data_IF_115762944011
#
_entry.id   IF_115762944011
#
_cell.length_a   1.000
_cell.length_b   1.000
_cell.length_c   1.000
_cell.angle_alpha   90.00
_cell.angle_beta   90.00
_cell.angle_gamma   90.00
#
_symmetry.space_group_name_H-M   'P 1'
#
loop_
_entity.id
_entity.type
_entity.pdbx_description
1 polymer ?
#
# COMPACT_ATOMS: atom_id res chain seq x y z
N UNK A 1 -14.26 2.74 12.64
CA UNK A 1 -15.19 2.01 14.16
C UNK A 1 -17.27 2.57 13.89
N UNK A 2 -17.39 3.14 12.28
CA UNK A 2 -18.97 3.64 12.29
C UNK A 2 -19.86 2.28 11.90
N UNK A 3 -19.28 1.47 11.02
CA UNK A 3 -19.81 0.46 10.40
C UNK A 3 -20.57 -0.43 11.14
N UNK A 4 -19.69 -1.16 12.46
CA UNK A 4 -19.91 -2.11 13.73
C UNK A 4 -21.64 -1.96 14.01
N UNK A 5 -21.60 -0.18 14.60
CA UNK A 5 -23.16 -0.16 15.05
C UNK A 5 -24.38 -0.48 14.25
N UNK A 6 -24.33 -0.32 12.86
CA UNK A 6 -25.26 -0.51 12.29
C UNK A 6 -25.55 -2.11 11.97
N UNK A 7 -24.35 -3.03 12.16
CA UNK A 7 -24.62 -4.87 11.95
C UNK A 7 -25.26 -4.92 13.04
N UNK A 8 -25.11 -4.23 14.10
CA UNK A 8 -25.53 -4.91 16.12
C UNK A 8 -27.01 -4.53 16.07
N UNK A 9 -27.73 -3.42 15.61
CA UNK A 9 -29.30 -3.24 15.01
C UNK A 9 -29.78 -4.07 13.69
N UNK A 10 -28.95 -4.60 13.14
CA UNK A 10 -30.01 -5.22 12.34
C UNK A 10 -30.03 -6.59 12.91
N UNK A 11 -28.99 -7.29 13.32
CA UNK A 11 -29.21 -9.08 13.95
C UNK A 11 -30.09 -8.86 15.11
N UNK A 12 -30.37 -8.05 15.72
CA UNK A 12 -31.33 -7.81 16.46
C UNK A 12 -32.83 -7.70 16.21
N UNK A 13 -33.27 -7.16 15.16
CA UNK A 13 -34.31 -7.16 14.60
C UNK A 13 -34.87 -8.27 13.88
N UNK A 14 -33.47 -8.85 13.06
CA UNK A 14 -33.68 -10.05 12.43
C UNK A 14 -34.38 -11.29 13.51
N UNK A 15 -33.99 -11.13 14.60
CA UNK A 15 -34.06 -12.24 15.63
C UNK A 15 -35.83 -12.36 15.85
N UNK A 16 -36.29 -11.41 15.97
CA UNK A 16 -37.87 -11.20 16.24
C UNK A 16 -38.86 -11.21 15.60
N UNK A 17 -38.54 -11.52 13.97
CA UNK A 17 -39.19 -11.85 13.40
C UNK A 17 -40.19 -13.04 12.88
N UNK A 18 -41.03 -13.18 13.35
CA UNK A 18 -41.68 -14.53 13.89
C UNK A 18 -43.73 -14.06 13.08
N UNK A 19 -43.32 -14.04 11.81
CA UNK A 19 -44.64 -14.10 11.28
C UNK A 19 -44.93 -15.30 11.00
N UNK A 20 -45.80 -16.32 11.11
CA UNK A 20 -47.15 -16.24 10.85
C UNK A 20 -47.85 -16.75 11.64
N UNK A 21 -49.05 -16.76 12.17
CA UNK A 21 -49.86 -17.40 12.70
C UNK A 21 -50.98 -18.10 11.02
N UNK A 22 -51.18 -19.27 11.64
CA UNK A 22 -52.28 -20.12 10.14
C UNK A 22 -53.36 -19.81 10.95
N UNK A 23 -54.56 -19.02 10.64
CA UNK A 23 -55.90 -19.22 10.63
C UNK A 23 -56.50 -20.77 10.76
N UNK A 24 -57.08 -20.87 11.75
CA UNK A 24 -57.84 -22.20 11.83
C UNK A 24 -59.37 -21.63 10.60
N UNK A 25 -59.62 -22.66 10.07
CA UNK A 25 -60.57 -22.60 9.39
C UNK A 25 -61.24 -24.41 8.88
N UNK A 26 -62.48 -24.32 9.79
CA UNK A 26 -62.93 -26.01 9.59
C UNK A 26 -63.69 -25.78 8.54
N UNK A 27 -63.31 -27.22 7.76
CA UNK A 27 -64.42 -27.92 6.68
C UNK A 27 -64.31 -28.81 5.81
N UNK A 28 -64.71 -29.87 5.97
CA UNK A 28 -64.53 -31.09 5.50
C UNK A 28 -64.19 -31.31 4.45
N UNK A 29 -63.30 -32.02 3.69
CA UNK A 29 -63.91 -32.93 2.38
C UNK A 29 -62.39 -33.88 1.68
N UNK A 30 -62.56 -35.38 1.95
CA UNK A 30 -61.68 -35.80 1.68
C UNK A 30 -61.05 -35.90 0.59
N UNK A 31 -59.73 -36.11 0.29
CA UNK A 31 -58.58 -35.90 -0.87
C UNK A 31 -57.45 -36.73 -1.10
N UNK A 32 -57.07 -37.91 -1.34
CA UNK A 32 -55.59 -38.95 -1.06
C UNK A 32 -54.86 -38.42 -0.37
N UNK A 33 -54.41 -38.55 0.46
CA UNK A 33 -52.69 -38.31 1.18
C UNK A 33 -51.58 -37.94 0.28
N UNK A 34 -51.61 -36.39 0.38
CA UNK A 34 -50.81 -35.84 -0.12
C UNK A 34 -49.14 -36.78 1.13
N UNK A 35 -48.00 -36.92 0.67
CA UNK A 35 -46.95 -37.08 0.77
C UNK A 35 -46.82 -36.13 2.11
N UNK A 36 -46.70 -36.15 3.05
CA UNK A 36 -46.48 -35.31 4.40
C UNK A 36 -45.77 -34.56 4.22
N UNK A 37 -46.48 -32.97 3.93
CA UNK A 37 -45.07 -31.99 3.96
C UNK A 37 -44.82 -31.99 5.35
N UNK A 38 -43.28 -31.37 5.21
CA UNK A 38 -42.46 -31.53 6.60
C UNK A 38 -43.16 -30.39 7.55
N UNK A 39 -42.81 -31.38 8.50
CA UNK A 39 -43.68 -30.12 9.53
C UNK A 39 -42.92 -28.59 9.75
N UNK A 40 -44.36 -27.78 9.85
CA UNK A 40 -43.56 -26.51 9.78
C UNK A 40 -42.82 -26.19 11.02
N UNK A 41 -42.08 -25.26 10.64
CA UNK A 41 -40.84 -24.63 11.98
C UNK A 41 -41.80 -24.27 12.70
N UNK A 42 -41.53 -24.49 13.64
CA UNK A 42 -42.52 -24.19 15.05
C UNK A 42 -41.48 -24.53 16.23
N UNK A 43 -41.94 -23.51 17.65
CA UNK A 43 -41.46 -24.03 18.80
C UNK A 43 -42.21 -24.50 19.79
N UNK A 44 -41.77 -25.42 20.60
CA UNK A 44 -42.93 -26.30 21.02
C UNK A 44 -43.02 -25.09 23.05
N UNK A 45 -44.36 -25.09 23.43
CA UNK A 45 -44.27 -24.00 24.59
C UNK A 45 -43.16 -24.04 25.55
N UNK A 46 -43.07 -24.89 25.91
CA UNK A 46 -41.48 -25.19 27.32
C UNK A 46 -40.07 -24.69 26.31
N UNK A 47 -40.14 -24.57 25.13
CA UNK A 47 -39.31 -23.59 24.83
C UNK A 47 -39.67 -22.34 24.63
N UNK A 48 -40.67 -22.17 24.10
CA UNK A 48 -41.04 -20.83 23.88
C UNK A 48 -41.48 -20.19 24.76
N UNK A 49 -41.40 -20.63 26.41
CA UNK A 49 -41.55 -19.75 27.52
C UNK A 49 -40.39 -19.36 27.69
N UNK A 50 -39.21 -19.93 27.62
CA UNK A 50 -37.91 -19.57 28.34
C UNK A 50 -37.18 -18.20 27.12
N UNK A 51 -37.98 -18.59 25.78
CA UNK A 51 -37.28 -17.70 24.53
C UNK A 51 -38.02 -16.38 24.44
N UNK A 52 -39.26 -16.32 24.95
CA UNK A 52 -39.92 -15.59 24.70
C UNK A 52 -39.81 -13.84 24.62
N UNK A 53 -39.49 -13.54 23.22
CA UNK A 53 -39.17 -12.23 22.53
C UNK A 53 -39.04 -11.43 23.28
N UNK A 54 -40.43 -11.28 24.16
CA UNK A 54 -40.79 -9.70 25.20
C UNK A 54 -40.06 -10.02 26.27
N UNK A 55 -40.13 -11.38 26.79
CA UNK A 55 -39.30 -10.96 27.99
C UNK A 55 -37.74 -11.12 27.92
N UNK A 56 -37.06 -11.58 26.83
CA UNK A 56 -36.17 -11.48 26.87
C UNK A 56 -35.52 -10.36 26.07
N UNK A 57 -36.35 -9.46 25.08
CA UNK A 57 -35.96 -8.01 24.96
C UNK A 57 -36.05 -7.15 26.20
N UNK A 58 -36.77 -7.35 27.31
CA UNK A 58 -37.24 -6.94 28.26
C UNK A 58 -35.95 -6.66 29.18
N UNK A 59 -35.15 -8.13 29.33
CA UNK A 59 -33.86 -7.89 30.11
C UNK A 59 -32.81 -7.69 29.56
N UNK A 60 -32.84 -7.92 28.34
CA UNK A 60 -31.39 -7.11 27.10
C UNK A 60 -31.66 -5.54 27.49
N UNK A 61 -32.42 -4.93 27.30
CA UNK A 61 -32.73 -3.70 27.30
C UNK A 61 -32.43 -3.32 28.91
N UNK A 62 -32.69 -3.79 29.69
CA UNK A 62 -32.03 -3.97 31.53
C UNK A 62 -30.92 -4.22 31.47
N UNK A 63 -30.07 -4.78 30.88
CA UNK A 63 -28.59 -4.94 30.77
C UNK A 63 -28.81 -6.35 32.26
N UNK A 64 -30.01 -7.07 32.07
CA UNK A 64 -30.04 -8.58 32.84
C UNK A 64 -29.39 -9.59 31.94
N UNK A 65 -28.28 -9.71 31.55
CA UNK A 65 -27.64 -10.44 30.59
C UNK A 65 -27.33 -11.81 31.49
N UNK A 66 -27.58 -12.10 32.87
CA UNK A 66 -27.49 -13.24 33.93
C UNK A 66 -29.01 -13.82 33.58
N UNK A 67 -30.13 -12.99 33.87
CA UNK A 67 -31.31 -13.58 33.22
C UNK A 67 -31.45 -14.06 31.79
N UNK A 68 -31.10 -13.42 31.01
CA UNK A 68 -31.07 -14.19 29.66
C UNK A 68 -30.24 -15.11 29.37
N UNK A 69 -28.95 -15.36 29.60
CA UNK A 69 -27.85 -16.61 30.05
C UNK A 69 -28.74 -17.55 30.31
N UNK A 70 -29.03 -17.51 31.59
CA UNK A 70 -30.33 -18.49 32.50
C UNK A 70 -31.49 -18.82 32.00
N UNK A 71 -31.57 -18.27 30.69
CA UNK A 71 -32.92 -18.77 30.00
C UNK A 71 -32.35 -19.55 29.05
N UNK A 72 -31.58 -19.38 28.41
CA UNK A 72 -30.72 -20.13 27.64
C UNK A 72 -29.99 -21.00 27.72
N UNK A 73 -29.49 -21.40 28.88
CA UNK A 73 -29.22 -22.85 29.72
C UNK A 73 -30.20 -23.91 29.83
N UNK A 74 -31.24 -22.97 30.50
CA UNK A 74 -32.55 -23.79 30.78
C UNK A 74 -33.43 -24.35 29.30
N UNK A 75 -33.54 -23.63 28.40
CA UNK A 75 -33.54 -24.19 26.79
C UNK A 75 -33.22 -24.82 26.27
N UNK A 76 -31.68 -25.07 26.55
CA UNK A 76 -30.25 -26.31 26.43
C UNK A 76 -30.92 -27.17 27.00
N UNK A 77 -31.33 -27.33 28.23
CA UNK A 77 -31.14 -28.80 28.56
C UNK A 77 -32.49 -29.32 28.37
N UNK A 78 -33.31 -28.79 27.76
CA UNK A 78 -35.00 -29.67 27.18
C UNK A 78 -34.41 -30.75 26.29
N UNK A 79 -34.64 -31.73 26.33
CA UNK A 79 -33.94 -33.02 25.52
C UNK A 79 -34.85 -33.28 24.04
N UNK A 80 -34.02 -33.56 23.26
CA UNK A 80 -34.48 -33.35 21.51
C UNK A 80 -35.20 -32.36 21.17
N UNK A 81 -34.39 -30.77 21.39
CA UNK A 81 -34.76 -29.90 20.72
C UNK A 81 -34.35 -29.88 19.32
N UNK A 82 -35.62 -29.32 18.71
CA UNK A 82 -35.58 -29.70 16.98
C UNK A 82 -34.71 -28.71 16.25
N UNK A 83 -34.29 -29.32 15.14
CA UNK A 83 -33.54 -27.86 14.37
C UNK A 83 -34.36 -26.88 14.41
N UNK A 84 -35.06 -26.66 14.60
CA UNK A 84 -35.78 -25.50 14.25
C UNK A 84 -35.50 -24.43 15.64
N UNK A 85 -35.87 -25.39 16.64
CA UNK A 85 -35.61 -24.76 18.00
C UNK A 85 -34.28 -24.48 18.43
N UNK A 86 -33.11 -25.34 18.20
CA UNK A 86 -31.74 -24.84 18.04
C UNK A 86 -31.43 -23.88 17.10
N UNK A 87 -31.59 -23.72 16.51
CA UNK A 87 -31.75 -22.34 15.47
C UNK A 87 -32.29 -21.26 16.34
N UNK A 88 -33.54 -21.35 16.59
CA UNK A 88 -33.62 -19.78 16.91
C UNK A 88 -32.90 -19.36 18.92
N UNK A 89 -32.33 -20.55 19.17
CA UNK A 89 -31.67 -20.58 20.81
C UNK A 89 -30.53 -20.11 20.23
N UNK A 90 -29.94 -20.77 19.11
CA UNK A 90 -28.20 -19.71 18.88
C UNK A 90 -28.64 -18.81 18.29
N UNK A 91 -29.58 -18.13 18.05
CA UNK A 91 -30.14 -16.53 17.36
C UNK A 91 -29.72 -16.07 18.57
N UNK A 92 -30.60 -16.07 19.53
CA UNK A 92 -30.44 -15.67 20.72
C UNK A 92 -29.15 -15.91 21.41
N UNK A 93 -28.37 -16.45 21.45
CA UNK A 93 -26.94 -16.74 21.76
C UNK A 93 -25.82 -15.71 20.90
N UNK A 94 -26.03 -15.56 19.75
CA UNK A 94 -25.29 -14.53 18.99
C UNK A 94 -25.76 -13.21 19.62
N UNK A 95 -26.91 -13.05 19.66
CA UNK A 95 -27.36 -11.76 20.62
C UNK A 95 -26.79 -11.31 21.74
N UNK A 96 -27.17 -12.03 22.40
CA UNK A 96 -26.38 -12.13 24.22
C UNK A 96 -24.92 -11.76 24.18
N UNK A 97 -24.75 -12.60 23.12
CA UNK A 97 -23.13 -12.84 23.00
C UNK A 97 -22.48 -11.29 21.84
N UNK A 98 -22.92 -11.01 21.14
CA UNK A 98 -22.45 -9.52 20.65
C UNK A 98 -22.62 -8.74 21.26
N UNK A 99 -23.31 -8.78 22.72
CA UNK A 99 -24.25 -7.50 23.29
C UNK A 99 -23.08 -7.05 24.64
N UNK A 100 -22.22 -9.18 24.91
CA UNK A 100 -21.69 -9.12 26.09
C UNK A 100 -20.18 -8.97 25.89
N UNK A 101 -19.92 -9.01 24.45
CA UNK A 101 -18.69 -9.12 24.08
C UNK A 101 -18.04 -10.29 24.32
N UNK A 102 -18.59 -11.50 24.54
CA UNK A 102 -18.31 -13.17 24.59
C UNK A 102 -18.02 -13.31 23.10
N UNK A 103 -16.64 -13.35 22.90
CA UNK A 103 -16.42 -14.19 21.30
C UNK A 103 -16.00 -15.62 21.18
N UNK A 104 -16.03 -15.60 21.98
CA UNK A 104 -16.24 -17.92 22.25
C UNK A 104 -17.88 -17.91 21.99
N UNK A 105 -18.60 -17.50 22.64
CA UNK A 105 -20.01 -17.47 22.53
C UNK A 105 -20.70 -17.36 21.18
N UNK A 106 -20.11 -16.67 20.65
CA UNK A 106 -20.66 -15.38 19.29
C UNK A 106 -20.17 -16.78 18.03
N UNK A 107 -18.88 -16.84 18.21
CA UNK A 107 -18.02 -17.97 17.30
C UNK A 107 -19.15 -19.33 16.81
N UNK A 108 -19.60 -19.74 17.96
CA UNK A 108 -20.04 -21.45 17.83
C UNK A 108 -21.45 -20.69 17.58
N UNK A 109 -22.27 -20.26 18.37
CA UNK A 109 -23.35 -19.93 18.12
C UNK A 109 -23.53 -19.15 16.28
N UNK A 110 -23.14 -18.65 15.93
CA UNK A 110 -22.99 -17.97 14.66
C UNK A 110 -22.61 -19.21 13.58
N UNK A 111 -21.50 -19.82 14.08
CA UNK A 111 -21.75 -21.26 13.28
C UNK A 111 -22.74 -22.24 12.67
N UNK A 112 -23.05 -22.30 14.59
CA UNK A 112 -24.58 -23.10 14.40
C UNK A 112 -25.92 -22.75 13.72
N UNK A 113 -25.38 -20.90 13.49
CA UNK A 113 -27.06 -20.11 12.68
C UNK A 113 -26.92 -20.76 11.19
N UNK A 114 -25.67 -20.38 11.04
CA UNK A 114 -25.01 -20.62 9.60
C UNK A 114 -25.41 -21.48 9.09
N UNK A 115 -24.73 -23.17 9.62
CA UNK A 115 -25.35 -24.31 9.33
C UNK A 115 -26.58 -24.96 9.27
N UNK A 116 -26.65 -24.21 9.82
CA UNK A 116 -28.76 -24.71 9.61
C UNK A 116 -29.59 -24.69 8.70
N UNK A 117 -28.83 -24.25 8.15
CA UNK A 117 -29.61 -23.46 6.59
C UNK A 117 -31.08 -23.64 6.55
N UNK A 118 -31.47 -22.48 7.49
CA UNK A 118 -32.27 -21.98 7.74
C UNK A 118 -32.42 -20.34 7.40
N UNK A 119 -31.28 -19.61 7.30
CA UNK A 119 -31.18 -17.96 7.01
C UNK A 119 -31.76 -17.99 5.17
N UNK A 120 -32.58 -17.14 5.29
CA UNK A 120 -31.96 -16.14 4.11
C UNK A 120 -31.16 -16.12 3.31
N UNK A 121 -30.91 -15.73 2.12
CA UNK A 121 -29.49 -16.16 1.41
C UNK A 121 -28.73 -14.69 1.91
N UNK A 122 -29.91 -13.17 2.30
CA UNK A 122 -29.08 -11.85 2.56
C UNK A 122 -28.35 -12.80 4.52
N UNK A 123 -29.23 -12.92 4.90
CA UNK A 123 -28.66 -13.18 6.29
C UNK A 123 -27.73 -14.45 6.22
N UNK A 124 -27.77 -15.05 5.57
CA UNK A 124 -26.54 -15.79 5.51
C UNK A 124 -25.19 -15.45 5.03
N UNK A 125 -25.38 -14.43 4.44
CA UNK A 125 -23.87 -13.66 3.74
C UNK A 125 -23.81 -12.93 4.83
N UNK A 126 -24.73 -12.21 5.83
CA UNK A 126 -24.26 -11.22 7.09
C UNK A 126 -23.50 -12.34 7.61
N UNK A 127 -24.20 -13.24 8.29
CA UNK A 127 -24.24 -14.11 9.56
C UNK A 127 -22.18 -14.82 9.35
N UNK A 128 -22.38 -15.26 7.95
CA UNK A 128 -20.82 -15.41 7.44
C UNK A 128 -20.10 -14.38 7.18
N UNK A 129 -20.22 -12.95 7.13
CA UNK A 129 -19.46 -12.00 7.78
C UNK A 129 -19.11 -11.32 9.01
N UNK A 130 -19.83 -11.89 9.84
CA UNK A 130 -20.18 -11.42 11.26
C UNK A 130 -19.15 -13.12 12.06
N UNK A 131 -19.01 -14.35 11.57
CA UNK A 131 -18.25 -14.89 11.58
C UNK A 131 -16.88 -15.01 11.07
N UNK A 132 -16.38 -14.56 10.31
CA UNK A 132 -15.37 -14.71 9.63
C UNK A 132 -14.33 -13.08 10.34
N UNK A 133 -15.32 -11.95 10.85
CA UNK A 133 -14.87 -10.67 11.54
C UNK A 133 -14.36 -11.47 13.34
N UNK A 134 -15.38 -12.23 13.74
CA UNK A 134 -14.97 -12.57 15.18
C UNK A 134 -13.72 -13.60 14.72
N UNK A 135 -13.65 -14.20 13.89
CA UNK A 135 -12.10 -15.21 14.02
C UNK A 135 -10.82 -14.22 13.41
N UNK A 136 -11.30 -13.11 12.76
CA UNK A 136 -10.02 -12.52 12.41
C UNK A 136 -9.76 -11.52 13.68
N UNK A 137 -10.68 -10.38 14.22
CA UNK A 137 -10.50 -9.86 15.46
C UNK A 137 -10.10 -10.60 16.53
N UNK A 138 -10.01 -11.80 16.58
CA UNK A 138 -9.58 -13.03 17.59
C UNK A 138 -8.29 -13.62 16.82
N UNK A 139 -7.44 -13.25 15.65
CA UNK A 139 -6.70 -13.34 15.20
C UNK A 139 -6.00 -14.97 14.54
N UNK A 140 -7.19 -15.47 14.83
CA UNK A 140 -7.68 -16.40 14.11
C UNK A 140 -7.52 -16.77 12.35
N UNK A 141 -6.60 -15.90 11.64
CA UNK A 141 -6.31 -15.67 10.41
C UNK A 141 -6.66 -17.31 9.66
N UNK A 142 -6.46 -18.43 10.11
CA UNK A 142 -7.28 -19.66 9.26
C UNK A 142 -8.53 -19.49 8.98
N UNK A 143 -9.24 -19.64 10.08
CA UNK A 143 -10.69 -19.88 9.77
C UNK A 143 -11.10 -18.08 9.56
N UNK A 144 -10.63 -16.76 9.77
CA UNK A 144 -10.88 -15.86 8.89
C UNK A 144 -11.32 -15.70 7.75
N UNK A 145 -9.74 -16.76 7.08
CA UNK A 145 -9.53 -16.88 5.22
C UNK A 145 -10.81 -17.66 4.96
N UNK A 146 -11.12 -19.09 5.71
CA UNK A 146 -11.86 -19.85 5.63
C UNK A 146 -13.38 -19.00 5.35
N UNK A 147 -13.28 -18.25 6.00
CA UNK A 147 -15.09 -17.54 6.58
C UNK A 147 -15.48 -16.89 5.52
N UNK A 148 -14.14 -15.61 5.10
CA UNK A 148 -14.21 -14.69 4.24
C UNK A 148 -14.40 -15.18 2.22
N UNK A 149 -13.37 -16.58 2.16
CA UNK A 149 -13.86 -17.12 1.09
C UNK A 149 -14.98 -17.52 1.01
N UNK A 150 -15.58 -18.14 1.93
CA UNK A 150 -17.26 -18.72 2.02
C UNK A 150 -17.85 -17.44 1.74
N UNK A 151 -18.07 -16.48 2.21
CA UNK A 151 -18.36 -15.00 2.26
C UNK A 151 -18.88 -14.89 0.47
N UNK A 152 -17.41 -14.69 0.07
CA UNK A 152 -17.21 -14.41 -1.51
C UNK A 152 -17.99 -15.45 -2.13
N UNK A 153 -17.78 -16.60 -2.08
CA UNK A 153 -18.54 -17.68 -2.76
C UNK A 153 -20.00 -18.05 -2.90
N UNK A 154 -20.46 -17.59 -2.10
CA UNK A 154 -21.99 -17.86 -1.91
C UNK A 154 -22.86 -16.22 -1.29
N UNK A 155 -22.31 -15.30 -1.47
CA UNK A 155 -22.80 -14.14 -1.98
C UNK A 155 -22.58 -13.31 -3.42
N UNK A 156 -21.62 -14.06 -3.92
CA UNK A 156 -21.26 -13.39 -4.99
C UNK A 156 -19.92 -11.83 -5.20
N UNK A 157 -19.85 -11.63 -3.68
CA UNK A 157 -19.31 -10.32 -3.65
C UNK A 157 -17.87 -10.76 -3.41
N UNK A 158 -17.07 -10.73 -4.10
CA UNK A 158 -15.44 -11.03 -4.14
C UNK A 158 -15.11 -9.93 -4.04
N UNK A 159 -15.42 -8.32 -4.02
CA UNK A 159 -14.88 -7.39 -3.48
C UNK A 159 -14.54 -7.11 -2.01
N UNK A 160 -15.78 -6.99 -1.39
CA UNK A 160 -15.59 -6.61 0.33
C UNK A 160 -14.88 -6.94 1.12
N UNK A 161 -14.54 -8.04 0.89
CA UNK A 161 -13.95 -9.38 1.92
C UNK A 161 -12.40 -9.06 1.72
N UNK A 162 -12.30 -9.15 0.36
CA UNK A 162 -10.66 -9.08 0.06
C UNK A 162 -9.77 -8.68 0.55
N UNK A 163 -9.81 -7.28 1.12
CA UNK A 163 -8.74 -6.50 1.63
C UNK A 163 -8.21 -7.75 2.76
N UNK A 164 -9.70 -8.04 4.23
CA UNK A 164 -9.02 -8.81 4.96
C UNK A 164 -8.32 -9.92 4.72
N UNK A 165 -8.67 -11.08 3.83
CA UNK A 165 -8.06 -12.17 3.25
C UNK A 165 -7.03 -12.12 3.34
N UNK A 166 -6.53 -10.80 2.76
CA UNK A 166 -5.20 -10.47 1.83
C UNK A 166 -4.53 -10.20 3.39
N UNK A 167 -4.41 -8.97 4.28
CA UNK A 167 -3.86 -8.77 5.11
C UNK A 167 -4.20 -9.83 6.56
N UNK A 168 -5.00 -10.85 5.97
CA UNK A 168 -5.17 -12.20 6.93
C UNK A 168 -3.71 -12.96 6.65
N UNK A 169 -3.35 -13.34 5.38
CA UNK A 169 -2.45 -14.49 4.84
C UNK A 169 -1.43 -13.16 5.52
N UNK A 170 -0.98 -12.04 5.17
CA UNK A 170 0.11 -11.49 5.75
C UNK A 170 0.56 -11.61 7.45
N UNK A 171 -0.47 -11.75 7.79
CA UNK A 171 -0.51 -11.97 9.65
C UNK A 171 -0.38 -13.62 9.93
N UNK A 172 -0.86 -14.68 9.19
CA UNK A 172 -0.48 -15.44 9.43
C UNK A 172 0.83 -16.17 8.78
N UNK A 173 1.48 -15.48 8.06
CA UNK A 173 3.37 -15.62 8.15
C UNK A 173 2.81 -16.29 6.46
N UNK A 174 1.73 -15.71 5.78
CA UNK A 174 1.51 -16.31 4.63
C UNK A 174 1.62 -15.65 3.44
N UNK A 175 3.48 -15.04 3.46
CA UNK A 175 3.93 -14.33 2.44
C UNK A 175 3.67 -13.94 0.95
N UNK A 176 4.22 -15.41 0.67
CA UNK A 176 4.32 -15.83 -0.60
C UNK A 176 2.64 -15.62 -1.11
N UNK A 177 1.40 -16.47 -0.35
CA UNK A 177 0.17 -15.78 -0.84
C UNK A 177 -0.17 -14.59 -0.55
N UNK A 178 -0.11 -13.75 0.80
CA UNK A 178 0.01 -12.28 0.34
C UNK A 178 0.73 -11.07 -1.16
N UNK A 179 1.77 -11.51 -1.16
CA UNK A 179 2.60 -11.14 -2.38
C UNK A 179 1.69 -10.99 -3.83
N UNK A 180 1.43 -12.65 -4.11
CA UNK A 180 0.60 -13.27 -5.04
C UNK A 180 -0.77 -12.15 -5.07
N UNK A 181 -0.96 -12.23 -4.33
CA UNK A 181 -2.85 -11.31 -4.33
C UNK A 181 -2.84 -9.85 -4.51
N UNK A 182 -1.33 -9.01 -4.11
CA UNK A 182 -0.96 -7.74 -4.00
C UNK A 182 -0.33 -7.46 -5.29
N UNK A 183 0.40 -8.44 -5.76
CA UNK A 183 0.66 -8.35 -6.95
C UNK A 183 -0.21 -8.22 -8.01
N UNK A 184 -1.24 -9.00 -7.89
CA UNK A 184 -2.78 -9.55 -8.53
C UNK A 184 -3.47 -7.97 -8.97
N UNK A 185 -3.98 -7.47 -7.51
CA UNK A 185 -4.42 -6.48 -7.29
C UNK A 185 -3.60 -4.73 -7.88
N UNK A 186 -2.71 -5.30 -7.50
CA UNK A 186 -1.81 -3.93 -8.17
C UNK A 186 -1.77 -3.98 -10.26
N UNK A 187 -1.51 -5.25 -10.58
CA UNK A 187 -1.31 -5.20 -12.04
C UNK A 187 -2.99 -4.88 -12.16
N UNK A 188 -3.78 -5.30 -11.68
CA UNK A 188 -5.30 -5.22 -12.41
C UNK A 188 -5.88 -3.65 -12.17
N UNK A 189 -5.15 -2.70 -11.37
CA UNK A 189 -5.51 -1.47 -10.76
C UNK A 189 -4.99 -0.95 -11.80
N UNK A 190 -3.81 -1.10 -12.32
CA UNK A 190 -2.53 -0.30 -13.26
C UNK A 190 -3.21 -0.18 -14.78
N UNK A 191 -3.79 -1.91 -15.30
CA UNK A 191 -4.43 -2.22 -16.27
C UNK A 191 -5.90 -1.30 -16.34
N UNK A 192 -6.67 -0.98 -15.51
CA UNK A 192 -7.98 -0.31 -15.10
C UNK A 192 -7.55 1.25 -15.08
N UNK A 193 -6.41 1.41 -14.97
CA UNK A 193 -6.32 3.21 -14.97
C UNK A 193 -6.57 3.26 -13.19
N UNK A 194 -6.82 2.80 -12.59
CA UNK A 194 -6.94 2.74 -11.09
C UNK A 194 -5.89 2.78 -10.03
N UNK A 195 -6.00 3.97 -9.10
CA UNK A 195 -4.93 3.73 -8.21
C UNK A 195 -5.00 3.47 -7.01
N UNK A 196 -3.72 2.33 -7.43
CA UNK A 196 -3.57 1.72 -5.81
C UNK A 196 -3.82 2.64 -4.39
N UNK A 197 -4.71 2.04 -3.40
CA UNK A 197 -4.27 2.44 -2.37
C UNK A 197 -2.94 2.10 -1.42
N UNK A 198 -2.86 3.46 -0.64
CA UNK A 198 -1.49 3.59 0.10
C UNK A 198 -1.12 2.08 1.14
N UNK A 199 -2.45 2.11 1.33
CA UNK A 199 -2.27 0.64 2.49
C UNK A 199 -1.85 -0.65 1.59
N UNK A 200 -2.72 -1.09 0.82
CA UNK A 200 -2.06 -1.54 -0.20
C UNK A 200 -0.54 -2.04 -0.81
N UNK A 201 -0.13 -1.02 -0.69
CA UNK A 201 1.64 -0.65 -1.22
C UNK A 201 1.95 -0.64 -0.12
N UNK A 202 2.15 -0.06 0.96
CA UNK A 202 2.38 -0.29 2.30
C UNK A 202 2.79 -1.21 2.54
N UNK A 203 1.36 -2.57 2.46
CA UNK A 203 1.39 -4.19 2.73
C UNK A 203 2.19 -4.64 2.11
N UNK A 204 2.26 -4.36 0.90
CA UNK A 204 3.02 -5.55 0.02
C UNK A 204 4.94 -4.48 0.08
N UNK A 205 5.15 -3.63 0.54
CA UNK A 205 6.44 -3.37 1.24
C UNK A 205 6.78 -4.29 2.31
N UNK A 206 5.68 -4.02 3.26
CA UNK A 206 6.24 -5.15 4.36
C UNK A 206 6.10 -6.16 3.86
N UNK A 207 5.49 -6.67 3.09
CA UNK A 207 5.20 -8.43 2.55
C UNK A 207 6.64 -9.27 2.21
N UNK A 208 7.14 -7.64 1.30
CA UNK A 208 8.73 -8.15 0.55
C UNK A 208 9.81 -7.93 2.08
N UNK A 209 9.32 -7.07 2.63
CA UNK A 209 10.33 -6.96 3.86
C UNK A 209 10.72 -8.10 4.73
N UNK A 210 9.19 -8.83 5.61
CA UNK A 210 9.44 -9.63 5.98
C UNK A 210 9.96 -11.26 5.60
N UNK A 211 9.13 -11.55 4.11
CA UNK A 211 9.96 -12.50 3.45
C UNK A 211 11.46 -11.93 2.85
N UNK A 212 12.06 -11.64 3.21
CA UNK A 212 13.58 -10.65 2.94
C UNK A 212 13.86 -11.30 1.09
N UNK A 213 12.69 -10.74 0.91
CA UNK A 213 12.39 -10.27 -0.78
C UNK A 213 12.70 -8.70 -1.17
N UNK A 214 14.05 -8.23 -1.45
CA UNK A 214 13.94 -6.98 -2.28
C UNK A 214 13.32 -6.45 -3.17
N UNK A 215 13.00 -7.62 -3.83
CA UNK A 215 12.80 -7.41 -5.37
C UNK A 215 10.95 -6.68 -5.65
N UNK A 216 10.35 -7.76 -4.59
CA UNK A 216 8.97 -7.31 -4.14
C UNK A 216 8.79 -5.80 -3.39
N UNK A 217 9.97 -5.66 -2.58
CA UNK A 217 10.03 -4.20 -1.77
C UNK A 217 10.02 -3.12 -2.51
N UNK A 218 11.06 -3.18 -3.82
CA UNK A 218 11.16 -2.07 -4.66
C UNK A 218 10.18 -1.73 -5.78
N UNK A 219 9.24 -2.96 -5.70
CA UNK A 219 8.17 -3.13 -6.33
C UNK A 219 7.49 -1.99 -6.04
N UNK A 220 6.86 -2.27 -4.54
CA UNK A 220 6.32 -1.57 -4.02
C UNK A 220 6.38 0.00 -3.72
N UNK A 221 7.90 -0.09 -3.35
CA UNK A 221 8.36 1.66 -3.17
C UNK A 221 8.28 2.39 -4.69
N UNK A 222 8.74 1.30 -5.77
CA UNK A 222 8.80 2.69 -6.78
C UNK A 222 7.23 2.84 -7.46
N UNK A 223 6.05 1.96 -6.77
CA UNK A 223 4.66 2.31 -7.04
C UNK A 223 4.23 3.59 -5.50
N UNK A 224 5.03 3.48 -4.22
CA UNK A 224 4.23 4.25 -3.41
C UNK A 224 5.19 5.72 -4.11
N UNK A 225 6.39 5.69 -4.21
CA UNK A 225 6.75 7.00 -5.18
C UNK A 225 6.02 7.30 -6.58
N UNK A 226 5.48 6.58 -6.97
CA UNK A 226 4.60 7.06 -8.30
C UNK A 226 3.35 7.63 -7.90
N UNK A 227 2.42 7.14 -6.83
CA UNK A 227 1.53 7.24 -6.87
C UNK A 227 1.30 8.38 -5.27
N UNK A 228 1.90 7.87 -4.43
CA UNK A 228 2.13 8.87 -2.98
C UNK A 228 3.81 9.56 -2.74
N UNK A 229 3.72 10.60 -3.63
CA UNK A 229 5.41 10.63 -3.25
C UNK A 229 5.76 11.36 -2.24
N UNK A 230 6.82 11.10 -1.31
CA UNK A 230 6.91 11.70 0.06
C UNK A 230 8.62 11.60 0.04
N UNK A 231 9.09 12.45 0.48
CA UNK A 231 10.35 12.54 1.57
C UNK A 231 10.89 11.09 1.85
N UNK A 232 10.33 10.64 2.50
CA UNK A 232 10.76 8.97 3.09
C UNK A 232 10.37 8.17 2.11
N UNK A 233 9.51 8.09 1.08
CA UNK A 233 9.58 7.17 0.10
C UNK A 233 10.96 7.38 -0.96
N UNK A 234 11.19 8.18 -1.35
CA UNK A 234 12.18 8.77 -1.84
C UNK A 234 13.64 8.44 -1.65
N UNK A 235 13.77 9.08 -0.53
CA UNK A 235 15.01 8.43 -0.01
C UNK A 235 15.42 7.23 0.58
N UNK A 236 14.21 5.90 0.87
CA UNK A 236 14.37 4.71 1.12
C UNK A 236 14.74 3.72 -0.22
N UNK A 237 13.67 4.08 -1.13
CA UNK A 237 14.17 3.38 -2.85
C UNK A 237 14.90 4.10 -3.49
N UNK A 238 16.43 4.83 -2.97
CA UNK A 238 17.12 5.23 -3.50
C UNK A 238 18.42 4.53 -2.93
N UNK A 239 17.97 4.56 -1.25
CA UNK A 239 18.97 3.85 -0.16
C UNK A 239 19.12 2.04 -0.73
N UNK A 240 17.76 1.82 -0.92
CA UNK A 240 17.69 0.11 -1.24
C UNK A 240 18.06 -0.17 -2.53
N UNK A 241 18.02 0.58 -3.27
CA UNK A 241 18.43 0.62 -4.91
C UNK A 241 20.10 0.55 -5.11
N UNK A 242 20.43 1.39 -4.20
CA UNK A 242 21.78 1.18 -4.05
C UNK A 242 22.80 0.43 -3.74
N UNK A 243 21.60 -0.32 -2.59
CA UNK A 243 22.02 -1.49 -1.89
C UNK A 243 21.88 -2.69 -2.32
N UNK A 244 21.62 -2.73 -3.48
CA UNK A 244 21.35 -3.90 -4.51
C UNK A 244 22.25 -4.54 -4.62
N UNK A 245 22.59 -5.90 -4.37
CA UNK A 245 23.61 -6.59 -5.50
C UNK A 245 24.23 -6.25 -7.16
N UNK A 246 25.39 -6.01 -6.88
CA UNK A 246 25.92 -5.87 -8.24
C UNK A 246 25.77 -3.80 -8.91
N UNK A 247 25.14 -3.26 -7.87
CA UNK A 247 24.94 -1.45 -7.83
C UNK A 247 26.15 -1.06 -8.29
N UNK A 248 26.40 0.22 -8.78
CA UNK A 248 28.10 0.57 -9.20
C UNK A 248 28.26 1.50 -8.46
N UNK A 249 28.86 1.90 -7.08
CA UNK A 249 28.98 2.91 -6.82
C UNK A 249 29.25 4.10 -7.44
N UNK A 250 30.10 4.31 -8.60
CA UNK A 250 29.96 5.24 -9.59
C UNK A 250 28.90 5.76 -9.94
N UNK A 251 27.77 5.36 -9.65
CA UNK A 251 26.41 6.28 -9.28
C UNK A 251 25.92 6.89 -8.17
N UNK A 252 26.86 7.01 -7.28
CA UNK A 252 26.79 8.17 -6.33
C UNK A 252 26.76 9.59 -6.42
N UNK A 253 27.27 10.18 -7.17
CA UNK A 253 26.74 11.68 -7.76
C UNK A 253 25.13 11.57 -8.52
N UNK A 254 25.02 10.66 -9.47
CA UNK A 254 23.48 10.41 -9.74
C UNK A 254 22.60 9.70 -9.07
N UNK A 255 22.99 9.53 -8.10
CA UNK A 255 21.84 9.36 -6.72
C UNK A 255 21.58 10.53 -5.78
N UNK A 256 22.56 11.34 -5.64
CA UNK A 256 22.22 12.43 -5.36
C UNK A 256 21.55 13.47 -5.98
N UNK A 257 22.06 13.56 -6.95
CA UNK A 257 21.54 14.61 -8.30
C UNK A 257 19.77 14.53 -7.98
N UNK A 258 19.23 13.15 -8.24
CA UNK A 258 18.03 12.84 -8.15
C UNK A 258 17.20 12.42 -6.78
N UNK A 259 18.09 12.32 -5.61
CA UNK A 259 17.77 12.72 -4.20
C UNK A 259 17.08 14.34 -4.55
N UNK A 260 18.36 14.99 -4.60
CA UNK A 260 18.00 16.37 -4.26
C UNK A 260 17.39 17.16 -5.28
N UNK A 261 16.63 16.66 -6.55
CA UNK A 261 15.42 16.96 -6.98
C UNK A 261 14.04 16.32 -6.60
N UNK A 262 13.90 15.13 -5.93
CA UNK A 262 12.95 14.19 -5.25
C UNK A 262 12.33 14.39 -4.38
N UNK A 263 13.13 14.90 -3.23
CA UNK A 263 12.92 15.36 -1.94
C UNK A 263 13.14 16.78 -1.39
N UNK A 264 11.86 17.20 -0.71
CA UNK A 264 11.92 18.19 0.01
C UNK A 264 12.78 19.07 0.90
N UNK A 265 13.90 18.23 1.40
CA UNK A 265 15.25 18.21 2.14
C UNK A 265 16.16 17.40 2.20
N UNK A 266 17.50 17.42 1.72
CA UNK A 266 18.17 16.28 1.64
C UNK A 266 18.84 15.96 3.29
N UNK A 267 19.53 15.61 4.19
CA UNK A 267 20.28 15.48 4.82
C UNK A 267 21.77 16.24 4.78
N UNK A 268 22.25 16.79 5.92
CA UNK A 268 23.13 18.00 6.06
C UNK A 268 24.49 16.94 5.21
N UNK A 269 24.78 15.91 5.34
CA UNK A 269 25.73 15.29 4.96
C UNK A 269 25.81 14.61 3.14
N UNK A 270 24.17 14.57 2.68
CA UNK A 270 24.20 14.22 1.14
C UNK A 270 24.19 15.51 0.46
N UNK A 271 24.40 16.59 1.22
CA UNK A 271 24.16 18.38 0.51
C UNK A 271 26.09 18.28 0.53
N UNK A 272 26.78 17.97 1.42
CA UNK A 272 28.32 17.94 1.83
C UNK A 272 28.69 16.96 0.42
N UNK A 273 28.45 15.81 0.95
CA UNK A 273 28.86 14.94 -0.19
C UNK A 273 28.69 15.32 -1.66
N UNK A 274 27.69 15.28 -2.20
CA UNK A 274 27.17 15.55 -3.68
C UNK A 274 27.99 16.78 -3.97
N UNK A 275 28.34 17.98 -3.30
CA UNK A 275 29.41 18.97 -3.43
C UNK A 275 30.51 18.51 -3.21
N UNK A 276 31.43 17.78 -3.07
CA UNK A 276 32.79 17.08 -2.48
C UNK A 276 32.86 15.98 -3.99
N UNK A 277 31.74 15.41 -4.28
CA UNK A 277 31.54 14.27 -5.40
C UNK A 277 31.68 15.06 -6.84
N UNK A 278 30.55 16.51 -6.58
CA UNK A 278 30.64 17.15 -7.85
C UNK A 278 32.47 17.68 -8.10
N UNK A 279 32.64 18.49 -7.15
CA UNK A 279 34.25 19.28 -7.22
C UNK A 279 35.26 18.10 -7.90
N UNK A 280 34.82 16.88 -7.27
CA UNK A 280 36.05 15.61 -8.02
C UNK A 280 35.60 14.96 -9.46
N UNK A 281 34.56 15.50 -9.88
CA UNK A 281 34.30 15.11 -10.93
C UNK A 281 34.26 16.71 -11.80
N UNK A 282 34.95 17.33 -12.01
CA UNK A 282 34.88 19.18 -12.45
C UNK A 282 33.89 19.67 -12.58
N UNK A 283 32.70 19.64 -12.12
CA UNK A 283 31.35 19.91 -11.92
C UNK A 283 30.96 21.33 -10.84
N UNK A 284 31.68 22.10 -10.40
CA UNK A 284 32.20 23.17 -9.41
C UNK A 284 30.87 24.07 -9.15
N UNK A 285 30.22 24.61 -10.29
CA UNK A 285 28.77 25.36 -10.14
C UNK A 285 27.69 24.37 -9.89
N UNK A 286 27.65 22.81 -10.30
CA UNK A 286 26.68 21.85 -9.44
C UNK A 286 26.94 21.91 -7.92
N UNK A 287 28.31 22.36 -7.44
CA UNK A 287 28.96 21.80 -6.03
C UNK A 287 28.62 23.08 -4.93
N UNK A 288 28.44 24.28 -6.37
CA UNK A 288 28.15 25.69 -5.47
C UNK A 288 26.61 25.59 -5.40
N UNK A 289 25.74 24.89 -6.16
CA UNK A 289 24.05 25.31 -6.05
C UNK A 289 23.82 24.18 -4.97
N UNK A 290 24.20 22.91 -5.10
CA UNK A 290 23.94 22.09 -4.01
C UNK A 290 24.14 23.23 -2.51
N UNK A 291 25.40 23.55 -2.67
CA UNK A 291 25.59 23.87 -1.19
C UNK A 291 24.73 25.17 -1.06
N UNK A 292 24.67 26.13 -1.61
CA UNK A 292 23.98 27.49 -1.44
C UNK A 292 22.48 27.07 -1.46
N UNK A 293 21.65 25.85 -1.86
CA UNK A 293 20.63 25.84 -1.10
C UNK A 293 20.31 24.81 0.26
N UNK A 294 21.70 24.04 0.59
CA UNK A 294 21.29 23.42 1.81
C UNK A 294 21.95 24.78 2.97
N UNK A 295 22.19 25.72 2.55
CA UNK A 295 22.42 26.79 3.48
C UNK A 295 21.01 27.63 3.05
N UNK A 296 20.53 27.89 2.64
CA UNK A 296 19.61 28.77 2.37
C UNK A 296 18.38 27.84 2.92
N UNK A 297 18.23 26.70 3.17
CA UNK A 297 17.24 25.63 4.24
C UNK A 297 17.59 25.90 5.70
N UNK A 298 18.88 26.23 5.80
CA UNK A 298 19.47 26.25 7.26
C UNK A 298 19.87 25.06 7.72
N UNK A 299 19.93 24.12 7.02
CA UNK A 299 20.27 22.50 7.20
C UNK A 299 22.62 22.41 6.89
N UNK A 300 22.90 23.97 6.52
CA UNK A 300 24.44 23.79 6.35
C UNK A 300 24.35 24.95 7.15
N UNK A 301 26.23 25.22 7.73
CA UNK A 301 26.19 26.53 7.93
C UNK A 301 25.67 26.16 9.95
N UNK A 302 25.63 25.24 10.34
CA UNK A 302 24.83 25.10 11.50
C UNK A 302 25.80 23.90 12.30
N UNK A 303 25.88 24.31 13.45
CA UNK A 303 26.33 23.54 14.41
C UNK A 303 28.04 22.95 14.54
N UNK A 304 28.67 21.98 14.90
CA UNK A 304 29.94 21.96 14.66
C UNK A 304 30.54 21.58 13.59
N UNK A 305 29.38 21.35 12.36
CA UNK A 305 30.60 21.10 10.76
C UNK A 305 30.19 22.54 10.27
N UNK A 306 30.06 23.40 10.99
CA UNK A 306 29.27 24.86 10.70
C UNK A 306 30.73 25.48 9.63
N UNK A 307 31.70 25.77 10.42
CA UNK A 307 32.62 26.03 9.85
C UNK A 307 33.35 25.06 8.50
N UNK A 308 33.50 23.76 8.66
CA UNK A 308 33.68 23.25 6.99
C UNK A 308 32.47 23.29 6.10
N UNK A 309 31.34 23.33 6.33
CA UNK A 309 30.41 23.38 5.66
C UNK A 309 30.69 24.67 4.85
N UNK A 310 31.17 25.91 5.63
CA UNK A 310 31.69 27.45 5.00
C UNK A 310 32.46 27.37 3.91
N UNK A 311 33.75 26.70 4.77
CA UNK A 311 35.25 26.07 3.55
C UNK A 311 34.79 25.62 2.62
N UNK A 312 34.02 24.39 2.49
CA UNK A 312 33.17 24.00 0.93
C UNK A 312 32.88 24.69 0.84
N UNK A 313 31.64 25.21 0.96
CA UNK A 313 30.82 26.52 0.41
C UNK A 313 32.21 27.58 -0.42
N UNK A 314 33.39 28.15 0.39
CA UNK A 314 33.94 28.78 -0.50
C UNK A 314 35.08 28.06 -1.71
N UNK A 315 35.47 27.13 -1.35
CA UNK A 315 36.32 26.47 -2.40
C UNK A 315 35.19 26.38 -3.63
N UNK A 316 33.72 25.39 -3.69
CA UNK A 316 32.79 25.89 -4.83
C UNK A 316 32.64 26.86 -5.59
N UNK A 317 32.72 28.19 -4.76
CA UNK A 317 32.38 29.48 -5.37
C UNK A 317 33.79 29.99 -5.69
N UNK A 318 34.63 29.67 -5.50
CA UNK A 318 36.39 29.79 -6.43
C UNK A 318 36.08 29.29 -7.18
N UNK A 319 36.04 28.03 -7.12
CA UNK A 319 35.85 26.84 -8.79
C UNK A 319 35.14 27.18 -9.51
N UNK A 320 33.86 27.48 -9.15
CA UNK A 320 32.85 27.86 -10.52
C UNK A 320 33.23 29.20 -10.95
N UNK A 321 33.94 30.37 -10.40
CA UNK A 321 34.09 31.61 -10.70
C UNK A 321 35.29 31.13 -11.76
N UNK A 322 36.27 30.58 -11.16
CA UNK A 322 37.25 30.22 -11.96
C UNK A 322 36.94 29.02 -13.67
N UNK A 323 35.92 28.86 -12.84
CA UNK A 323 35.63 27.56 -14.30
C UNK A 323 34.73 28.37 -15.49
N UNK A 324 34.02 28.93 -14.60
CA UNK A 324 33.07 30.13 -16.00
C UNK A 324 34.04 31.07 -16.86
N UNK A 325 35.15 30.99 -16.12
CA UNK A 325 35.92 32.11 -17.04
C UNK A 325 36.79 31.12 -18.28
N UNK A 326 36.74 29.85 -17.91
CA UNK A 326 38.07 29.76 -19.01
C UNK A 326 37.02 28.10 -19.35
N UNK A 327 35.57 27.84 -19.20
CA UNK A 327 35.16 26.94 -19.81
C UNK A 327 34.75 26.32 -21.36
N UNK A 328 35.09 27.85 -22.13
CA UNK A 328 34.52 28.20 -23.42
C UNK A 328 35.65 27.47 -24.05
N UNK A 329 37.07 27.59 -23.86
CA UNK A 329 38.43 27.21 -24.08
C UNK A 329 38.35 25.77 -24.09
N UNK A 330 38.06 25.07 -23.67
CA UNK A 330 37.86 23.46 -23.75
C UNK A 330 37.16 23.25 -24.90
N UNK A 331 36.30 23.65 -25.59
CA UNK A 331 35.64 23.44 -26.52
C UNK A 331 36.08 22.53 -28.08
N UNK A 332 36.89 23.46 -28.72
CA UNK A 332 37.95 22.85 -29.74
C UNK A 332 38.50 21.71 -29.69
N UNK A 333 39.01 21.44 -28.38
CA UNK A 333 40.00 20.30 -28.33
C UNK A 333 39.29 19.12 -27.63
N UNK A 334 37.92 19.45 -27.19
CA UNK A 334 36.68 18.34 -26.77
C UNK A 334 36.32 17.55 -28.18
N UNK A 335 36.47 19.18 -29.31
CA UNK A 335 35.46 18.82 -30.52
C UNK A 335 36.49 18.04 -31.95
N UNK A 336 37.77 18.25 -30.97
CA UNK A 336 38.77 17.30 -32.17
C UNK A 336 39.32 15.73 -31.62
N UNK A 337 39.00 15.37 -30.61
CA UNK A 337 39.16 14.68 -29.56
C UNK A 337 38.62 12.98 -30.36
N UNK A 338 39.12 11.93 -30.10
CA UNK A 338 38.83 10.58 -30.96
C UNK A 338 37.27 10.07 -30.16
N UNK A 339 37.04 10.45 -29.11
CA UNK A 339 35.76 9.84 -28.72
C UNK A 339 35.19 10.98 -28.00
N UNK A 340 33.96 10.95 -27.79
CA UNK A 340 32.65 11.55 -27.18
C UNK A 340 32.86 12.63 -25.89
N UNK A 341 33.25 11.40 -25.22
CA UNK A 341 33.68 11.90 -23.34
C UNK A 341 33.67 13.20 -23.03
N UNK A 342 35.27 14.24 -23.65
CA UNK A 342 35.27 15.66 -23.51
C UNK A 342 33.89 16.17 -23.61
N UNK A 343 32.99 15.92 -24.78
CA UNK A 343 32.25 16.68 -25.36
C UNK A 343 30.35 16.67 -24.50
N UNK A 344 30.61 15.17 -23.72
CA UNK A 344 29.62 15.01 -22.54
C UNK A 344 30.01 16.07 -21.51
N UNK A 345 31.18 15.71 -20.88
CA UNK A 345 31.78 16.32 -19.66
C UNK A 345 31.68 18.03 -20.19
N UNK A 346 31.79 18.48 -21.08
CA UNK A 346 32.03 19.92 -21.40
C UNK A 346 30.50 20.10 -21.35
N UNK A 347 29.61 20.21 -21.80
CA UNK A 347 28.12 19.37 -22.36
C UNK A 347 27.51 20.09 -20.98
N UNK A 348 27.40 18.62 -20.33
CA UNK A 348 26.85 18.67 -19.08
C UNK A 348 27.40 19.97 -17.88
N UNK A 349 28.62 20.08 -17.69
CA UNK A 349 29.08 21.37 -17.02
C UNK A 349 28.43 23.05 -17.65
N UNK A 350 28.15 22.86 -19.04
CA UNK A 350 27.52 24.28 -19.34
C UNK A 350 26.04 23.87 -18.75
N UNK A 351 25.21 22.55 -18.65
CA UNK A 351 23.67 22.06 -18.16
C UNK A 351 24.26 22.58 -16.48
N UNK A 352 25.17 22.22 -16.11
CA UNK A 352 25.04 22.96 -14.60
C UNK A 352 25.36 24.44 -14.36
N UNK A 353 25.87 25.52 -15.54
CA UNK A 353 25.45 26.24 -15.43
C UNK A 353 24.23 27.28 -16.12
N UNK A 354 23.20 26.10 -16.59
CA UNK A 354 22.19 26.42 -16.62
C UNK A 354 22.00 26.95 -17.77
N UNK A 355 23.23 27.05 -19.08
CA UNK A 355 22.87 26.74 -20.08
C UNK A 355 22.80 25.31 -20.79
N UNK A 356 21.50 25.37 -20.70
CA UNK A 356 20.85 23.75 -20.90
C UNK A 356 20.99 23.52 -22.74
N UNK A 357 20.52 24.30 -23.74
CA UNK A 357 20.82 24.70 -25.11
C UNK A 357 21.76 23.94 -25.79
N UNK A 358 22.93 24.72 -24.94
CA UNK A 358 24.22 24.18 -25.47
C UNK A 358 25.07 23.29 -24.41
N UNK A 359 24.51 22.77 -23.46
CA UNK A 359 25.34 22.00 -23.02
C UNK A 359 24.28 20.61 -23.60
N UNK A 360 23.22 20.74 -23.79
CA UNK A 360 22.37 19.06 -24.61
C UNK A 360 22.99 18.89 -25.89
N UNK A 361 22.85 20.08 -26.71
CA UNK A 361 24.00 19.86 -28.03
C UNK A 361 25.15 19.13 -27.76
N UNK A 362 25.75 19.80 -27.00
CA UNK A 362 27.52 19.11 -26.67
C UNK A 362 27.67 17.86 -26.01
N UNK A 363 26.55 17.44 -25.48
CA UNK A 363 26.40 15.96 -24.86
C UNK A 363 25.81 15.10 -25.95
N UNK A 364 25.33 15.90 -26.94
CA UNK A 364 24.31 14.90 -28.03
C UNK A 364 25.21 14.51 -28.87
N UNK A 365 26.52 15.46 -29.45
CA UNK A 365 27.33 15.24 -30.28
C UNK A 365 28.66 14.56 -29.70
N UNK A 366 28.71 14.46 -28.71
CA UNK A 366 29.32 13.90 -27.69
C UNK A 366 28.86 12.04 -28.27
N UNK A 367 27.38 12.03 -27.63
CA UNK A 367 27.16 10.60 -27.68
C UNK A 367 27.07 9.93 -29.33
N UNK A 368 26.84 11.02 -30.17
CA UNK A 368 26.40 10.52 -31.43
C UNK A 368 28.33 10.65 -32.23
N UNK A 369 29.60 11.29 -31.63
CA UNK A 369 30.89 10.93 -31.88
C UNK A 369 31.50 9.45 -31.19
N UNK A 370 30.78 8.86 -30.63
CA UNK A 370 31.18 7.28 -30.15
C UNK A 370 32.17 7.28 -29.37
N UNK A 371 32.87 5.87 -29.28
CA UNK A 371 33.95 5.96 -28.24
C UNK A 371 33.85 5.71 -27.06
N UNK A 372 32.52 5.62 -26.56
CA UNK A 372 32.32 5.71 -25.28
C UNK A 372 32.33 4.29 -24.57
N UNK A 373 33.30 4.20 -23.14
CA UNK A 373 33.33 2.99 -22.64
C UNK A 373 32.09 3.06 -21.47
N UNK A 374 31.35 3.48 -21.51
CA UNK A 374 29.78 3.78 -20.84
C UNK A 374 28.65 4.27 -21.75
N UNK A 375 28.04 4.01 -22.74
CA UNK A 375 27.27 4.93 -23.67
C UNK A 375 26.11 4.93 -22.95
N UNK A 376 25.61 3.74 -21.63
CA UNK A 376 24.18 4.48 -20.97
C UNK A 376 24.43 5.20 -20.12
N UNK A 377 25.79 5.54 -19.14
CA UNK A 377 25.80 6.74 -18.15
C UNK A 377 25.86 8.12 -19.45
N UNK A 378 26.12 7.93 -20.36
CA UNK A 378 26.09 9.33 -21.03
C UNK A 378 24.62 9.60 -21.86
N UNK A 379 23.71 8.63 -22.10
CA UNK A 379 22.21 8.44 -22.00
C UNK A 379 21.54 8.95 -20.82
N UNK A 380 22.13 8.15 -19.52
CA UNK A 380 21.23 9.03 -18.45
C UNK A 380 21.42 9.91 -18.21
N UNK A 381 23.04 11.01 -18.81
CA UNK A 381 23.09 12.07 -18.22
C UNK A 381 22.49 12.70 -19.24
N UNK A 382 22.48 12.81 -20.69
CA UNK A 382 21.45 13.33 -21.42
C UNK A 382 20.20 13.34 -20.66
N UNK A 383 19.96 12.51 -20.59
CA UNK A 383 17.91 12.45 -20.33
C UNK A 383 17.67 13.32 -19.12
N UNK A 384 18.59 13.26 -17.73
CA UNK A 384 18.62 14.25 -16.50
C UNK A 384 18.69 15.73 -16.99
N UNK A 385 19.70 16.25 -17.99
CA UNK A 385 19.96 16.91 -18.72
C UNK A 385 19.03 17.59 -19.19
N UNK A 386 18.04 16.92 -19.84
CA UNK A 386 16.57 17.77 -20.49
C UNK A 386 15.60 17.38 -19.46
N UNK A 387 15.74 16.64 -18.14
CA UNK A 387 15.12 16.93 -17.62
C UNK A 387 15.05 18.10 -16.70
N UNK A 388 16.41 18.57 -16.43
CA UNK A 388 16.96 19.94 -15.91
C UNK A 388 16.13 21.21 -16.67
N UNK A 389 16.27 21.20 -17.48
CA UNK A 389 15.93 22.02 -18.78
C UNK A 389 14.38 22.54 -19.17
N UNK A 390 14.14 21.09 -18.18
CA UNK A 390 12.23 21.48 -18.29
C UNK A 390 11.33 20.86 -19.76
N UNK A 391 12.46 19.93 -20.41
CA UNK A 391 12.08 19.37 -21.80
C UNK A 391 11.59 17.89 -21.36
N UNK A 392 10.13 17.45 -20.99
CA UNK A 392 9.94 16.56 -19.83
C UNK A 392 9.93 14.77 -21.46
N UNK A 393 9.45 15.76 -22.63
CA UNK A 393 9.14 14.25 -23.66
C UNK A 393 10.20 13.95 -24.20
N UNK A 394 11.59 14.90 -24.09
CA UNK A 394 12.71 14.19 -24.78
C UNK A 394 13.73 13.64 -23.67
N UNK A 395 12.96 14.43 -22.52
CA UNK A 395 13.76 13.33 -20.83
C UNK A 395 13.28 11.69 -20.76
N UNK A 396 12.03 11.73 -20.85
CA UNK A 396 11.52 10.43 -21.09
C UNK A 396 11.51 9.61 -22.38
N UNK A 397 11.91 10.05 -23.32
CA UNK A 397 12.17 9.67 -24.84
C UNK A 397 13.62 9.08 -24.60
N UNK A 398 14.61 9.60 -23.91
CA UNK A 398 16.11 9.27 -24.02
C UNK A 398 15.95 8.39 -22.85
N UNK A 399 15.49 8.56 -21.77
CA UNK A 399 15.73 7.98 -20.34
C UNK A 399 15.34 6.32 -20.81
N UNK A 400 13.74 6.00 -21.66
CA UNK A 400 13.31 4.96 -21.94
C UNK A 400 14.53 4.04 -22.55
N UNK A 401 15.43 4.34 -23.57
CA UNK A 401 16.70 3.88 -23.44
C UNK A 401 17.48 3.26 -22.69
N UNK A 402 17.95 3.49 -21.99
CA UNK A 402 18.75 3.15 -20.46
C UNK A 402 18.50 1.87 -20.72
N UNK A 403 19.60 1.18 -20.08
CA UNK A 403 19.41 0.27 -20.13
C UNK A 403 20.80 -0.51 -19.33
N UNK A 404 20.56 -1.36 -17.96
CA UNK A 404 21.50 -1.29 -17.61
C UNK A 404 21.39 -2.52 -15.83
N UNK A 405 22.12 -3.27 -15.63
CA UNK A 405 21.61 -3.95 -14.54
C UNK A 405 22.53 -3.45 -13.19
N UNK A 406 23.45 -2.61 -13.39
CA UNK A 406 24.17 -2.41 -12.77
C UNK A 406 23.60 -0.59 -11.57
N UNK A 407 22.13 -0.48 -11.78
CA UNK A 407 22.14 0.62 -11.37
C UNK A 407 21.20 1.77 -12.19
N UNK A 408 22.21 1.57 -13.24
CA UNK A 408 21.53 2.91 -14.45
C UNK A 408 20.56 2.73 -14.66
N UNK A 409 20.13 1.43 -15.23
CA UNK A 409 18.44 1.24 -15.37
C UNK A 409 17.70 1.43 -14.72
N UNK A 410 18.31 1.54 -13.26
CA UNK A 410 17.10 2.02 -12.10
C UNK A 410 16.98 3.46 -12.06
N UNK A 411 18.11 3.91 -12.08
CA UNK A 411 18.57 5.42 -11.92
C UNK A 411 17.39 6.05 -13.23
N UNK A 412 17.49 5.41 -14.64
CA UNK A 412 16.69 6.35 -15.29
C UNK A 412 15.03 6.35 -15.24
N UNK A 413 14.93 4.88 -15.11
CA UNK A 413 12.95 4.60 -14.28
C UNK A 413 12.82 5.69 -13.30
N UNK A 414 13.85 5.55 -12.81
CA UNK A 414 13.38 6.35 -11.26
C UNK A 414 13.20 8.28 -11.70
N UNK A 415 14.00 8.75 -12.52
CA UNK A 415 14.30 9.96 -13.25
C UNK A 415 12.84 10.11 -13.68
N UNK A 416 12.27 9.04 -14.49
CA UNK A 416 10.73 9.10 -15.06
C UNK A 416 9.42 9.30 -14.38
N UNK A 417 9.92 8.26 -13.20
CA UNK A 417 8.77 8.49 -11.93
C UNK A 417 8.85 9.84 -11.44
N UNK A 418 9.81 10.69 -11.17
CA UNK A 418 9.97 12.00 -10.79
C UNK A 418 9.32 12.91 -11.84
N UNK A 419 9.81 12.96 -13.31
CA UNK A 419 9.14 13.12 -14.15
C UNK A 419 7.41 13.19 -14.51
N UNK A 420 7.12 12.01 -14.02
CA UNK A 420 5.67 11.81 -13.92
C UNK A 420 5.13 12.04 -12.86
N UNK A 421 5.55 12.57 -12.07
CA UNK A 421 5.07 12.44 -10.28
C UNK A 421 3.50 13.64 -10.50
N UNK A 422 2.48 13.35 -9.57
CA UNK A 422 1.46 14.63 -9.66
C UNK A 422 1.72 16.00 -9.25
N UNK A 423 1.61 16.57 -9.79
CA UNK A 423 1.90 18.10 -9.24
C UNK A 423 1.53 18.38 -7.73
N UNK A 424 0.92 17.84 -7.21
CA UNK A 424 0.00 18.41 -5.73
C UNK A 424 0.94 17.65 -4.82
N UNK A 425 2.04 17.03 -5.23
CA UNK A 425 2.26 15.79 -3.81
C UNK A 425 3.25 17.07 -3.32
N UNK A 426 3.45 17.41 -2.49
CA UNK A 426 3.82 18.17 -1.67
C UNK A 426 3.51 17.71 -0.02
N UNK A 427 4.10 16.73 0.64
CA UNK A 427 4.04 15.41 1.62
C UNK A 427 2.63 15.51 2.24
N UNK A 428 2.77 14.35 1.81
CA UNK A 428 1.71 12.96 3.01
C UNK A 428 2.88 12.37 3.67
N UNK A 429 2.97 12.66 5.08
CA UNK A 429 3.43 12.01 6.27
C UNK A 429 3.13 10.47 6.31
N UNK A 430 4.71 10.46 6.42
CA UNK A 430 4.52 8.78 6.41
C UNK A 430 4.16 8.25 7.56
N UNK A 431 3.15 7.65 8.28
CA UNK A 431 3.22 6.77 9.21
C UNK A 431 3.87 6.28 9.85
N UNK A 432 4.97 6.20 10.69
CA UNK A 432 5.94 5.01 11.42
C UNK A 432 5.02 4.04 10.79
N UNK A 433 5.95 3.06 10.86
CA UNK A 433 5.90 1.31 10.48
C UNK A 433 6.30 0.83 12.14
N UNK A 434 5.02 0.58 12.37
CA UNK A 434 5.28 -0.79 13.44
C UNK A 434 5.25 -1.79 13.37
#
# INVERSE_FOLDING_TARGET
MSQFRLARLSLLLAAIGLNVLPSLSHAQDAKPAAAAAAPADSVRPEVFKLLDPVAVKASMDAKNYADVQSRIDQAAAIPALTPYETFVLNRLRVALASTTNNAPMAMTALEAVIESGKLDKKAQGDFIQALANYHYNAKDYPNAIKWFTRYQTETGDATTMRPYIIRAYYFSNDFARAKQELMADLTAKQQAGKTPTIEELQLLANTGSKSKDPATYLVAMENLVRYYPSDDYWSDLLSRTQGKAGYSDRFALDVLRLQFKAVGTMPPQDYSDMAEIALQNAFPTEAKKVLDAGFAKGVLGTGANAAKHKKLRDQANKAAADDAKSIASGEASAMKSKDGTGLINLGYAFVTMDQFDKGIDLIEKGIAKGGLKRPEDAKLRLGYSYAMAGKKDDAIKVLETVKGGDGVGDLARYWILWLNRPATAAAAPAAAAQ
#
